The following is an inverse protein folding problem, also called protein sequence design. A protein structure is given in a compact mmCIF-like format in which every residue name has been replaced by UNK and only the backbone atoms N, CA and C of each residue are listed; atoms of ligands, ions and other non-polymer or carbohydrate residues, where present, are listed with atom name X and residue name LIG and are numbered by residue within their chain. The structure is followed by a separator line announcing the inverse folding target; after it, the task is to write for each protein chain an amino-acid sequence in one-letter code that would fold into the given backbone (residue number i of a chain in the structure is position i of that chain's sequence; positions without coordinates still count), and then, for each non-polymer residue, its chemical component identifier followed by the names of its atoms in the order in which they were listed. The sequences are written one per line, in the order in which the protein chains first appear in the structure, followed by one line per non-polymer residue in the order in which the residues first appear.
data_IF_099502654732
#
_entry.id   IF_099502654732
#
_cell.length_a   1.000
_cell.length_b   1.000
_cell.length_c   1.000
_cell.angle_alpha   90.00
_cell.angle_beta   90.00
_cell.angle_gamma   90.00
#
_symmetry.space_group_name_H-M   'P 1'
#
loop_
_entity.id
_entity.type
_entity.pdbx_description
1 polymer ?
#
# COMPACT_ATOMS: atom_id res chain seq x y z
N UNK A 1 -2.69 -11.41 34.64
CA UNK A 1 -1.67 -11.33 32.99
C UNK A 1 -3.42 -11.30 32.39
N UNK A 2 -2.68 -9.94 31.78
CA UNK A 2 -4.03 -9.10 30.98
C UNK A 2 -3.01 -9.72 28.97
N UNK A 3 -3.93 -10.46 28.42
CA UNK A 3 -3.63 -10.82 27.34
C UNK A 3 -4.27 -9.40 26.36
N UNK A 4 -3.28 -8.54 25.72
CA UNK A 4 -4.03 -7.79 24.85
C UNK A 4 -3.70 -7.86 22.99
N UNK A 5 -4.24 -8.61 22.74
CA UNK A 5 -3.37 -8.89 21.03
C UNK A 5 -3.01 -7.93 20.38
N UNK A 6 -2.06 -8.20 19.63
CA UNK A 6 -0.53 -7.58 18.84
C UNK A 6 -1.63 -6.70 17.90
N UNK A 7 -1.56 -5.88 17.94
CA UNK A 7 -1.91 -4.23 16.50
C UNK A 7 -0.63 -5.18 15.73
N UNK A 8 -0.35 -6.53 15.33
CA UNK A 8 -0.28 -7.38 14.15
C UNK A 8 -1.36 -7.53 12.91
N UNK A 9 -2.45 -7.35 13.54
CA UNK A 9 -3.66 -7.09 12.56
C UNK A 9 -4.11 -6.69 11.47
N UNK A 10 -3.47 -5.23 12.16
CA UNK A 10 -3.85 -3.72 10.81
C UNK A 10 -3.05 -3.60 9.09
N UNK A 11 -2.06 -3.44 9.71
CA UNK A 11 -1.11 -2.58 8.56
C UNK A 11 -1.18 -4.40 7.58
N UNK A 12 -0.91 -5.02 7.90
CA UNK A 12 -0.71 -6.74 6.92
C UNK A 12 -1.61 -7.17 6.57
N UNK A 13 -3.25 -6.89 7.48
CA UNK A 13 -4.42 -7.44 6.83
C UNK A 13 -4.48 -6.59 5.72
N UNK A 14 -4.43 -5.23 5.64
CA UNK A 14 -5.04 -3.95 5.25
C UNK A 14 -3.97 -4.02 3.81
N UNK A 15 -2.90 -4.52 4.05
CA UNK A 15 -1.96 -4.93 2.78
C UNK A 15 -2.16 -6.31 1.96
N UNK A 16 -2.37 -7.24 2.51
CA UNK A 16 -3.68 -8.37 1.91
C UNK A 16 -5.61 -8.23 1.72
N UNK A 17 -6.00 -7.51 2.15
CA UNK A 17 -7.10 -6.36 1.29
C UNK A 17 -7.20 -5.46 0.61
N UNK A 18 -5.80 -4.66 0.61
CA UNK A 18 -5.95 -3.12 -0.34
C UNK A 18 -5.30 -3.71 -1.70
N UNK A 19 -4.76 -4.81 -1.61
CA UNK A 19 -3.47 -4.83 -2.49
C UNK A 19 -2.40 -3.74 -2.95
N UNK A 20 -1.78 -4.11 -3.89
CA UNK A 20 -0.60 -3.18 -4.71
C UNK A 20 -1.34 -1.90 -5.39
N UNK A 21 -2.90 -1.95 -5.63
CA UNK A 21 -3.43 -0.59 -6.46
C UNK A 21 -4.32 -0.05 -6.07
N UNK A 22 -4.70 -0.07 -4.35
CA UNK A 22 -4.93 1.27 -3.38
C UNK A 22 -3.34 2.02 -3.09
N UNK A 23 -2.54 0.92 -2.87
CA UNK A 23 -1.02 1.85 -2.78
C UNK A 23 -0.36 3.00 -3.71
N UNK A 24 -0.65 2.07 -4.89
CA UNK A 24 -0.35 2.99 -5.85
C UNK A 24 -1.24 4.09 -6.13
N UNK A 25 -2.64 3.80 -6.29
CA UNK A 25 -3.76 4.92 -6.13
C UNK A 25 -2.98 6.20 -5.29
N UNK A 26 -3.20 5.93 -3.77
CA UNK A 26 -2.60 6.70 -2.91
C UNK A 26 -1.41 7.04 -3.17
N UNK A 27 -0.13 6.48 -3.43
CA UNK A 27 1.21 7.44 -3.75
C UNK A 27 0.87 8.37 -4.79
N UNK A 28 0.07 7.84 -6.05
CA UNK A 28 -0.20 9.14 -7.06
C UNK A 28 -0.92 10.10 -6.45
N UNK A 29 -2.10 10.15 -5.72
CA UNK A 29 -2.56 11.42 -4.96
C UNK A 29 -1.54 12.11 -4.03
N UNK A 30 -0.49 11.04 -3.37
CA UNK A 30 0.54 11.89 -2.23
C UNK A 30 1.57 12.54 -3.79
N UNK A 31 1.61 12.31 -4.66
CA UNK A 31 2.73 12.58 -5.60
C UNK A 31 1.78 13.84 -6.48
N UNK A 32 0.51 14.04 -6.24
CA UNK A 32 -0.27 15.07 -6.78
C UNK A 32 -0.13 16.52 -5.73
N UNK A 33 -0.13 15.98 -4.75
CA UNK A 33 0.25 17.08 -3.31
C UNK A 33 1.32 17.55 -2.86
N UNK A 34 2.55 16.30 -2.92
CA UNK A 34 3.34 16.87 -2.46
C UNK A 34 4.72 16.39 -3.47
N UNK A 35 4.83 16.15 -4.62
CA UNK A 35 5.62 16.32 -5.66
C UNK A 35 6.08 14.65 -6.07
N UNK A 36 7.09 14.52 -6.91
CA UNK A 36 7.53 13.27 -7.42
C UNK A 36 8.15 12.39 -6.14
N UNK A 37 8.51 12.88 -5.00
CA UNK A 37 8.90 11.90 -3.96
C UNK A 37 8.36 10.98 -3.73
N UNK A 38 6.58 11.30 -3.85
CA UNK A 38 5.58 10.27 -3.17
C UNK A 38 5.38 9.90 -4.45
N UNK A 39 5.77 9.61 -5.96
CA UNK A 39 5.33 8.92 -6.85
C UNK A 39 5.91 6.98 -6.84
N UNK A 40 4.90 6.61 -6.82
CA UNK A 40 5.13 5.04 -7.34
C UNK A 40 5.97 4.65 -8.00
N UNK A 41 7.14 3.95 -7.48
CA UNK A 41 7.90 3.61 -8.79
C UNK A 41 6.77 2.45 -9.57
N UNK A 42 7.81 2.73 -11.33
CA UNK A 42 7.27 2.10 -12.10
C UNK A 42 7.14 0.10 -12.01
N UNK A 43 7.94 -0.28 -11.40
CA UNK A 43 7.71 -1.31 -10.61
C UNK A 43 6.49 -2.11 -9.62
N UNK A 44 6.10 -0.81 -9.15
CA UNK A 44 4.51 -1.16 -8.81
C UNK A 44 3.52 -0.64 -9.21
N UNK A 45 3.64 -0.13 -10.29
CA UNK A 45 2.75 0.20 -11.50
C UNK A 45 2.65 -1.23 -12.04
N UNK A 46 3.68 -1.63 -12.32
CA UNK A 46 3.30 -2.87 -13.20
C UNK A 46 2.82 -3.95 -12.11
N UNK A 47 3.28 -3.79 -10.83
CA UNK A 47 2.48 -5.17 -10.24
C UNK A 47 1.07 -4.59 -10.10
N UNK A 48 0.56 -3.81 -10.04
CA UNK A 48 -0.69 -2.73 -9.74
C UNK A 48 -1.11 -3.47 -11.31
N UNK A 49 -1.07 -3.34 -12.42
CA UNK A 49 -1.79 -3.36 -13.66
C UNK A 49 -1.66 -4.96 -13.76
N UNK A 50 -0.88 -5.67 -13.34
CA UNK A 50 -1.00 -7.15 -12.69
C UNK A 50 -1.73 -7.85 -12.06
N UNK A 51 -2.52 -7.32 -10.81
CA UNK A 51 -3.04 -7.61 -9.98
C UNK A 51 -2.19 -8.48 -8.94
N UNK A 52 -0.95 -8.54 -8.87
CA UNK A 52 -0.27 -8.84 -8.25
C UNK A 52 0.32 -8.53 -6.87
N UNK A 53 0.04 -9.30 -5.65
CA UNK A 53 0.49 -8.57 -4.53
C UNK A 53 1.92 -8.82 -4.42
N UNK A 54 2.87 -8.59 -2.91
CA UNK A 54 3.59 -8.84 -2.60
C UNK A 54 3.99 -9.98 -2.48
#
# INVERSE_FOLDING_TARGET
MLGCVTPIGGALQFINQYGVKDFVARAQYLAGQYGERFAPPALLLEKAAKGQAF
#
